data_IF_135458870681
#
_entry.id   IF_135458870681
#
_cell.length_a   1.000
_cell.length_b   1.000
_cell.length_c   1.000
_cell.angle_alpha   90.00
_cell.angle_beta   90.00
_cell.angle_gamma   90.00
#
_symmetry.space_group_name_H-M   'P 1'
#
loop_
_entity.id
_entity.type
_entity.pdbx_description
1 polymer ?
#
# COMPACT_ATOMS: atom_id res chain seq x y z
N UNK A 1 -64.17 -53.67 -17.39
CA UNK A 1 -63.00 -53.14 -18.55
C UNK A 1 -61.98 -52.93 -17.87
N UNK A 2 -60.80 -52.92 -16.78
CA UNK A 2 -60.05 -52.71 -15.92
C UNK A 2 -59.35 -52.02 -16.49
N UNK A 3 -58.79 -50.75 -16.31
CA UNK A 3 -57.17 -49.72 -17.15
C UNK A 3 -56.23 -50.44 -16.07
N UNK A 4 -55.32 -51.46 -16.07
CA UNK A 4 -54.04 -51.63 -15.51
C UNK A 4 -53.35 -50.67 -15.63
N UNK A 5 -52.74 -49.65 -15.04
CA UNK A 5 -52.12 -48.99 -14.45
C UNK A 5 -50.46 -49.60 -14.19
N UNK A 6 -49.74 -49.78 -15.13
CA UNK A 6 -48.44 -50.37 -15.23
C UNK A 6 -47.58 -48.97 -14.53
N UNK A 7 -47.63 -49.05 -13.24
CA UNK A 7 -46.65 -48.10 -12.67
C UNK A 7 -45.43 -48.96 -12.40
N UNK A 8 -44.23 -48.45 -13.30
CA UNK A 8 -42.73 -48.85 -13.67
C UNK A 8 -42.16 -48.21 -11.89
N UNK A 9 -41.91 -49.91 -11.32
CA UNK A 9 -41.07 -49.51 -10.07
C UNK A 9 -39.83 -49.37 -10.42
N UNK A 10 -39.18 -48.20 -10.88
CA UNK A 10 -37.76 -48.25 -11.45
C UNK A 10 -36.62 -47.87 -9.96
N UNK A 11 -35.93 -49.25 -9.81
CA UNK A 11 -35.23 -49.14 -8.88
C UNK A 11 -34.58 -47.91 -8.28
N UNK A 12 -34.56 -47.27 -6.61
CA UNK A 12 -34.01 -46.45 -6.39
C UNK A 12 -32.53 -46.07 -6.55
N UNK A 13 -31.61 -46.45 -6.75
CA UNK A 13 -30.75 -46.91 -7.13
C UNK A 13 -30.27 -46.29 -8.84
N UNK A 14 -31.09 -46.43 -9.31
CA UNK A 14 -30.57 -46.02 -11.03
C UNK A 14 -31.40 -44.89 -11.02
N UNK A 15 -32.42 -44.37 -10.16
CA UNK A 15 -33.04 -43.38 -9.77
C UNK A 15 -31.55 -42.27 -9.22
N UNK A 16 -30.93 -42.54 -8.66
CA UNK A 16 -29.70 -41.50 -8.13
C UNK A 16 -29.01 -41.74 -8.75
N UNK A 17 -28.46 -42.97 -10.17
CA UNK A 17 -27.20 -42.44 -10.73
C UNK A 17 -27.76 -41.57 -12.18
N UNK A 18 -28.58 -41.28 -12.51
CA UNK A 18 -29.54 -40.59 -13.56
C UNK A 18 -29.49 -39.51 -13.07
N UNK A 19 -29.85 -38.84 -11.96
CA UNK A 19 -29.41 -37.74 -10.90
C UNK A 19 -28.01 -36.99 -11.04
N UNK A 20 -27.35 -37.56 -10.87
CA UNK A 20 -26.18 -37.43 -10.79
C UNK A 20 -25.47 -36.97 -12.08
N UNK A 21 -25.86 -38.59 -13.08
CA UNK A 21 -25.08 -37.74 -14.94
C UNK A 21 -25.71 -36.66 -15.21
N UNK A 22 -27.35 -36.17 -14.80
CA UNK A 22 -27.74 -35.16 -14.66
C UNK A 22 -27.11 -33.82 -14.49
N UNK A 23 -26.90 -33.55 -13.40
CA UNK A 23 -25.80 -32.81 -12.36
C UNK A 23 -24.88 -32.43 -13.24
N UNK A 24 -23.87 -33.84 -13.40
CA UNK A 24 -22.54 -33.40 -14.34
C UNK A 24 -22.72 -32.95 -15.74
N UNK A 25 -23.93 -33.00 -16.20
CA UNK A 25 -23.83 -32.60 -17.45
C UNK A 25 -24.51 -31.32 -17.68
N UNK A 26 -25.01 -30.77 -16.30
CA UNK A 26 -25.33 -29.28 -16.35
C UNK A 26 -24.42 -28.79 -15.78
N UNK A 27 -23.86 -29.20 -14.74
CA UNK A 27 -22.46 -28.11 -14.29
C UNK A 27 -21.60 -28.02 -15.84
N UNK A 28 -21.50 -29.03 -16.29
CA UNK A 28 -20.29 -29.16 -17.51
C UNK A 28 -20.49 -28.16 -18.63
N UNK A 29 -22.23 -27.87 -18.86
CA UNK A 29 -22.42 -26.80 -19.68
C UNK A 29 -22.25 -25.70 -19.06
N UNK A 30 -22.63 -25.54 -17.86
CA UNK A 30 -22.35 -24.15 -16.97
C UNK A 30 -20.88 -23.60 -16.92
N UNK A 31 -19.88 -24.22 -16.93
CA UNK A 31 -18.69 -24.31 -17.22
C UNK A 31 -18.01 -23.74 -17.60
N UNK A 32 -19.13 -24.49 -19.49
CA UNK A 32 -18.33 -24.20 -20.57
C UNK A 32 -19.19 -22.81 -21.01
N UNK A 33 -20.04 -22.73 -20.92
CA UNK A 33 -21.00 -20.56 -20.85
C UNK A 33 -20.19 -19.66 -19.86
N UNK A 34 -19.76 -20.45 -18.78
CA UNK A 34 -18.85 -19.04 -18.33
C UNK A 34 -17.37 -18.55 -18.67
N UNK A 35 -16.84 -19.83 -19.07
CA UNK A 35 -16.00 -19.48 -19.93
C UNK A 35 -15.82 -18.90 -21.13
N UNK A 36 -16.77 -19.04 -21.50
CA UNK A 36 -17.35 -18.38 -23.30
C UNK A 36 -17.52 -17.24 -22.83
N UNK A 37 -18.61 -16.37 -22.25
CA UNK A 37 -18.99 -15.32 -21.77
C UNK A 37 -17.77 -14.18 -21.41
N UNK A 38 -16.61 -14.57 -20.22
CA UNK A 38 -15.55 -13.52 -20.20
C UNK A 38 -14.57 -13.87 -21.40
N UNK A 39 -14.47 -13.50 -22.72
CA UNK A 39 -13.44 -13.62 -23.43
C UNK A 39 -12.17 -12.64 -22.59
N UNK A 40 -10.81 -13.67 -22.20
CA UNK A 40 -10.08 -12.87 -21.57
C UNK A 40 -9.60 -11.60 -22.50
N UNK A 41 -9.53 -10.63 -22.28
CA UNK A 41 -8.83 -9.11 -22.74
C UNK A 41 -7.73 -9.62 -22.53
N UNK A 42 -6.80 -9.84 -23.15
CA UNK A 42 -5.34 -9.83 -22.77
C UNK A 42 -5.26 -8.10 -23.41
N UNK A 43 -5.30 -7.50 -22.18
CA UNK A 43 -5.54 -5.98 -22.21
C UNK A 43 -3.70 -6.26 -22.76
N UNK A 44 -3.47 -5.53 -24.13
CA UNK A 44 -2.40 -5.57 -25.02
C UNK A 44 -1.55 -4.51 -24.06
N UNK A 45 0.27 -5.33 -23.23
CA UNK A 45 0.87 -4.75 -22.55
C UNK A 45 1.54 -3.67 -23.32
N UNK A 46 0.82 -2.54 -23.23
CA UNK A 46 1.21 -0.96 -23.69
C UNK A 46 2.66 -1.44 -23.04
N UNK A 47 3.40 -1.60 -23.35
CA UNK A 47 5.24 -1.43 -23.07
C UNK A 47 5.20 -0.09 -23.99
N UNK A 48 4.45 1.18 -22.85
CA UNK A 48 5.33 2.42 -23.02
C UNK A 48 6.73 2.41 -22.85
N UNK A 49 7.54 1.94 -23.78
CA UNK A 49 8.93 2.14 -23.80
C UNK A 49 9.15 3.68 -24.57
N UNK A 50 8.42 4.55 -23.32
CA UNK A 50 9.33 5.49 -23.18
C UNK A 50 10.58 5.03 -23.27
N UNK A 51 11.83 5.55 -24.00
CA UNK A 51 13.49 5.61 -23.14
C UNK A 51 13.18 6.38 -22.49
N UNK A 52 13.44 5.65 -21.45
CA UNK A 52 14.05 6.33 -20.14
C UNK A 52 15.54 6.77 -20.98
N UNK A 53 15.62 8.13 -21.41
CA UNK A 53 16.95 8.89 -21.39
C UNK A 53 17.31 9.17 -20.36
N UNK A 54 17.85 7.89 -19.79
CA UNK A 54 19.33 8.19 -18.88
C UNK A 54 19.73 8.83 -18.91
N UNK A 55 19.52 10.41 -18.48
CA UNK A 55 20.94 11.05 -18.73
C UNK A 55 22.19 10.20 -19.21
N UNK A 56 22.54 10.78 -20.40
CA UNK A 56 23.96 10.58 -20.67
C UNK A 56 25.04 10.68 -19.65
N UNK A 57 25.56 9.25 -19.33
CA UNK A 57 26.62 8.98 -17.98
C UNK A 57 27.46 10.29 -18.71
N UNK A 58 27.31 10.90 -17.58
CA UNK A 58 28.75 12.18 -17.97
C UNK A 58 29.75 11.43 -18.20
N UNK A 59 30.57 11.58 -19.16
CA UNK A 59 32.12 10.98 -19.69
C UNK A 59 33.49 11.47 -19.04
N UNK A 60 32.40 12.43 -17.72
CA UNK A 60 33.53 12.88 -16.98
C UNK A 60 33.37 12.21 -15.54
N UNK A 61 32.31 11.13 -15.38
CA UNK A 61 32.19 10.45 -14.18
C UNK A 61 33.79 9.24 -13.95
N UNK A 62 34.22 9.26 -13.55
CA UNK A 62 35.41 7.78 -13.14
C UNK A 62 35.38 6.56 -12.81
N UNK A 63 35.38 5.85 -14.28
CA UNK A 63 35.21 4.44 -13.84
C UNK A 63 35.95 3.76 -13.08
N UNK A 64 35.37 3.02 -11.73
CA UNK A 64 36.10 2.39 -11.23
C UNK A 64 37.19 3.48 -10.22
N UNK A 65 36.21 4.64 -9.81
CA UNK A 65 37.16 5.49 -8.55
C UNK A 65 36.51 4.92 -7.44
N UNK A 66 37.28 4.71 -6.64
CA UNK A 66 37.04 4.02 -4.87
C UNK A 66 36.77 5.28 -4.56
N UNK A 67 35.92 5.32 -3.40
CA UNK A 67 35.72 6.36 -2.84
C UNK A 67 36.75 7.04 -1.70
N UNK A 68 37.45 7.75 -2.05
CA UNK A 68 38.41 8.44 -0.92
C UNK A 68 38.70 10.18 -0.71
N UNK A 69 39.08 10.81 0.73
CA UNK A 69 38.80 11.72 0.74
C UNK A 69 38.80 13.22 -0.25
N UNK A 70 39.73 12.62 -1.09
CA UNK A 70 39.89 14.19 -1.98
C UNK A 70 38.89 13.98 -3.23
N UNK A 71 37.99 13.01 -3.40
CA UNK A 71 36.77 12.86 -4.33
C UNK A 71 35.73 12.92 -3.77
N UNK A 72 35.41 13.17 -2.64
CA UNK A 72 33.99 13.49 -1.43
C UNK A 72 33.06 13.95 -2.26
N UNK A 73 33.85 15.57 -2.55
CA UNK A 73 33.15 16.54 -3.41
C UNK A 73 32.05 15.72 -4.70
N UNK A 74 33.34 15.50 -5.48
CA UNK A 74 32.40 14.71 -7.08
C UNK A 74 31.17 13.67 -6.70
N UNK A 75 31.67 13.33 -6.03
CA UNK A 75 30.80 12.14 -5.35
C UNK A 75 29.60 12.84 -4.79
N UNK A 76 29.41 13.59 -3.95
CA UNK A 76 28.09 14.81 -3.55
C UNK A 76 27.12 15.07 -4.77
N UNK A 77 27.84 15.96 -5.88
CA UNK A 77 27.51 16.63 -6.65
C UNK A 77 26.51 15.42 -8.09
N UNK A 78 27.39 14.03 -7.49
CA UNK A 78 25.97 13.20 -8.58
C UNK A 78 25.28 12.41 -7.98
N UNK A 79 24.61 12.73 -6.43
CA UNK A 79 23.36 12.74 -5.92
C UNK A 79 22.65 14.29 -5.64
N UNK A 80 21.94 14.12 -6.15
CA UNK A 80 21.03 15.01 -6.41
C UNK A 80 20.12 15.31 -5.34
N UNK A 81 21.24 15.58 -3.58
CA UNK A 81 20.54 16.11 -2.75
C UNK A 81 19.45 17.50 -2.75
N UNK A 82 18.49 17.42 -2.57
CA UNK A 82 17.49 18.53 -3.16
C UNK A 82 18.56 19.86 -2.51
N UNK A 83 18.37 20.94 -2.97
CA UNK A 83 19.24 21.68 -1.95
C UNK A 83 18.75 22.60 -0.63
N UNK A 84 17.62 22.26 -0.10
CA UNK A 84 17.16 22.22 1.24
C UNK A 84 18.02 20.97 1.86
N UNK A 85 18.31 19.94 1.62
CA UNK A 85 19.28 18.57 2.06
C UNK A 85 20.42 19.29 2.88
N UNK A 86 21.18 20.75 2.14
CA UNK A 86 22.69 20.43 2.57
C UNK A 86 22.76 21.39 4.16
N UNK A 87 21.85 21.79 4.76
CA UNK A 87 21.46 22.25 6.09
C UNK A 87 21.14 21.23 7.08
N UNK A 88 20.80 20.18 6.69
CA UNK A 88 19.99 18.77 7.33
C UNK A 88 21.30 17.62 7.79
N UNK A 89 21.12 17.54 9.12
CA UNK A 89 22.59 16.61 9.94
C UNK A 89 21.68 15.31 9.30
N UNK A 90 22.48 13.98 9.04
CA UNK A 90 22.55 13.21 8.44
C UNK A 90 21.09 12.49 9.62
N UNK A 91 21.42 12.44 11.00
CA UNK A 91 20.24 12.23 11.96
C UNK A 91 18.68 12.34 11.77
N UNK A 92 18.92 13.67 11.67
CA UNK A 92 17.79 14.54 11.25
C UNK A 92 17.20 13.53 9.76
N UNK A 93 17.86 13.78 8.53
CA UNK A 93 17.44 13.04 7.62
C UNK A 93 16.64 11.78 7.37
N UNK A 94 17.57 10.79 8.81
CA UNK A 94 17.43 9.74 8.97
C UNK A 94 15.93 9.58 9.72
N UNK A 95 15.29 10.22 10.73
CA UNK A 95 14.23 10.68 11.07
C UNK A 95 13.52 11.26 10.26
N UNK A 96 13.43 12.12 9.32
CA UNK A 96 12.52 12.70 8.21
C UNK A 96 11.93 11.11 6.86
N UNK A 97 13.18 10.63 6.83
CA UNK A 97 12.86 9.23 6.03
C UNK A 97 12.07 8.15 6.36
N UNK A 98 12.07 8.33 7.80
CA UNK A 98 10.99 7.70 8.90
C UNK A 98 9.80 7.70 8.69
N UNK A 99 9.68 9.70 9.18
CA UNK A 99 8.23 10.28 8.82
C UNK A 99 7.74 9.97 7.92
N UNK A 100 8.24 9.79 6.44
CA UNK A 100 7.79 10.32 5.00
C UNK A 100 7.26 8.48 4.92
N UNK A 101 7.99 7.52 5.10
CA UNK A 101 7.59 5.96 5.11
C UNK A 101 6.50 5.58 5.71
N UNK A 102 6.80 6.17 7.15
CA UNK A 102 5.36 5.65 7.88
C UNK A 102 4.03 6.24 7.25
N UNK A 103 4.14 8.28 6.98
CA UNK A 103 2.93 8.68 6.73
C UNK A 103 2.62 7.92 5.50
N UNK A 104 2.85 7.54 4.27
CA UNK A 104 2.24 6.99 2.83
C UNK A 104 2.37 5.69 3.60
N UNK A 105 2.60 4.44 3.95
CA UNK A 105 2.31 3.69 4.10
C UNK A 105 0.77 3.86 5.10
N UNK A 106 0.38 4.65 6.30
CA UNK A 106 -0.34 4.47 7.10
C UNK A 106 -1.46 5.68 6.65
N UNK A 107 -1.30 5.93 5.73
CA UNK A 107 -2.22 7.08 5.04
C UNK A 107 -2.85 6.28 3.96
N UNK A 108 -2.10 5.05 3.85
CA UNK A 108 -2.98 4.26 2.55
C UNK A 108 -3.78 2.76 3.56
N UNK A 109 -4.83 2.54 2.96
CA UNK A 109 -5.97 1.66 3.44
C UNK A 109 -6.98 1.09 2.11
N UNK A 110 -6.94 -0.14 2.54
CA UNK A 110 -7.92 -0.70 1.55
C UNK A 110 -9.00 -1.58 2.12
N UNK A 111 -10.51 -1.28 2.22
CA UNK A 111 -11.57 -2.57 2.93
C UNK A 111 -10.68 -4.20 1.92
N UNK A 112 -10.28 -4.29 1.23
CA UNK A 112 -9.66 -5.43 0.88
C UNK A 112 -8.76 -5.96 1.63
N UNK A 113 -7.50 -5.52 1.98
CA UNK A 113 -6.19 -5.43 2.35
C UNK A 113 -6.81 -5.54 4.37
N UNK A 114 -7.83 -4.40 4.65
CA UNK A 114 -7.53 -4.15 5.79
C UNK A 114 -6.84 -3.54 6.64
N UNK A 115 -6.34 -4.20 7.63
CA UNK A 115 -4.98 -3.23 8.27
C UNK A 115 -3.85 -3.93 8.26
N UNK A 116 -3.43 -4.63 7.18
CA UNK A 116 -2.16 -5.17 7.29
C UNK A 116 -1.13 -3.83 6.99
N UNK A 117 -1.46 -2.89 6.15
CA UNK A 117 -0.37 -1.96 5.89
C UNK A 117 0.11 -1.19 7.38
N UNK A 118 -1.13 -1.09 8.23
CA UNK A 118 -0.31 -0.83 9.90
C UNK A 118 -0.19 -2.16 10.47
N UNK A 119 -0.15 -3.10 10.39
CA UNK A 119 0.77 -4.28 10.55
C UNK A 119 2.25 -4.58 10.51
N UNK A 120 2.34 -4.40 9.23
CA UNK A 120 3.87 -4.44 8.53
C UNK A 120 4.31 -2.73 9.30
N UNK A 121 3.67 -1.97 9.69
CA UNK A 121 4.39 -0.57 10.29
C UNK A 121 5.03 -0.85 11.84
N UNK A 122 4.32 -1.90 12.30
CA UNK A 122 4.98 -2.20 13.83
C UNK A 122 5.96 -2.16 14.52
N UNK A 123 7.08 -2.36 13.76
CA UNK A 123 8.31 -1.98 14.21
C UNK A 123 9.00 -1.00 13.74
N UNK A 124 8.34 -0.10 13.45
CA UNK A 124 8.40 1.62 13.51
C UNK A 124 7.53 2.33 14.21
N UNK A 125 6.59 1.70 15.42
CA UNK A 125 5.41 2.76 16.35
C UNK A 125 6.47 2.22 17.64
N UNK A 126 6.06 3.52 18.49
CA UNK A 126 6.12 3.20 20.08
C UNK A 126 5.20 2.14 20.35
N UNK A 127 5.27 1.96 21.81
CA UNK A 127 4.41 0.89 22.26
C UNK A 127 2.54 1.48 22.25
N UNK A 128 3.36 2.77 23.13
CA UNK A 128 1.79 3.52 22.79
C UNK A 128 1.23 3.50 21.82
N UNK A 129 1.68 4.49 20.35
CA UNK A 129 1.14 4.24 19.29
C UNK A 129 0.46 2.90 18.99
N UNK A 130 1.66 1.66 18.93
CA UNK A 130 0.71 0.70 18.37
C UNK A 130 -0.81 0.14 19.45
N UNK A 131 -0.36 0.06 20.44
CA UNK A 131 -1.92 0.07 21.17
C UNK A 131 -2.87 0.73 21.06
N UNK A 132 -2.65 1.77 20.65
CA UNK A 132 -3.59 2.60 20.36
C UNK A 132 -4.32 2.43 18.71
N UNK A 133 -3.72 1.97 18.07
CA UNK A 133 -4.07 1.52 16.77
C UNK A 133 -4.30 0.22 16.58
N UNK A 134 -4.08 -0.57 17.68
CA UNK A 134 -4.61 -2.03 17.55
C UNK A 134 -6.08 -1.96 18.39
N UNK A 135 -6.49 -1.03 19.33
CA UNK A 135 -7.74 -0.87 19.82
C UNK A 135 -8.84 -0.46 18.99
N UNK A 136 -8.11 0.76 17.90
CA UNK A 136 -8.64 1.15 16.94
C UNK A 136 -8.63 0.49 15.52
N UNK A 137 -8.77 -0.53 15.19
CA UNK A 137 -9.01 -1.68 14.28
C UNK A 137 -9.57 -2.46 15.17
N UNK A 138 -10.11 -3.13 16.13
CA UNK A 138 -11.06 -3.54 16.82
C UNK A 138 -12.62 -2.75 16.88
N UNK A 139 -12.52 -1.48 17.27
CA UNK A 139 -13.68 -0.78 17.10
C UNK A 139 -13.74 -0.48 15.63
N UNK A 140 -13.22 0.08 14.51
CA UNK A 140 -13.41 0.19 13.42
C UNK A 140 -15.10 -1.02 12.70
N UNK A 141 -15.69 -0.47 12.45
CA UNK A 141 -17.13 -1.14 11.58
C UNK A 141 -16.51 -1.77 10.36
N UNK A 142 -17.36 -3.00 10.15
CA UNK A 142 -16.66 -3.51 8.94
C UNK A 142 -17.50 -2.04 7.50
N UNK A 143 -16.96 -2.39 7.21
CA UNK A 143 -18.24 -1.43 5.71
C UNK A 143 -18.76 -2.23 4.30
N UNK A 144 -19.83 -1.62 4.40
CA UNK A 144 -20.22 -2.30 3.29
C UNK A 144 -19.69 -1.69 2.02
N UNK A 145 -19.19 -2.40 0.79
CA UNK A 145 -18.70 -2.40 -0.26
C UNK A 145 -17.35 -1.88 -0.32
N UNK A 146 -16.43 -1.69 -1.49
CA UNK A 146 -15.08 -1.50 -1.70
C UNK A 146 -15.05 0.17 -1.19
N UNK A 147 -13.74 0.05 -0.49
CA UNK A 147 -13.12 1.47 -0.07
C UNK A 147 -11.72 1.18 0.40
N UNK A 148 -11.07 2.28 -0.53
CA UNK A 148 -9.54 2.80 -0.31
C UNK A 148 -8.90 3.84 -0.29
N UNK A 149 -7.90 3.96 0.04
CA UNK A 149 -7.14 5.45 0.64
C UNK A 149 -5.54 5.28 0.02
N UNK A 150 -5.57 5.82 -1.23
CA UNK A 150 -3.84 5.94 -1.56
C UNK A 150 -3.66 7.57 -1.23
N UNK A 151 -2.23 7.43 -0.73
CA UNK A 151 -1.59 8.47 -0.02
C UNK A 151 -0.36 9.09 -0.45
N UNK A 152 0.08 9.58 -0.88
CA UNK A 152 1.24 9.86 -1.49
C UNK A 152 2.19 11.00 -0.96
N UNK A 153 3.05 11.30 -0.65
CA UNK A 153 4.10 12.51 0.07
C UNK A 153 3.71 13.84 -1.29
N UNK A 154 3.68 15.05 -1.07
CA UNK A 154 3.53 16.38 -1.39
C UNK A 154 4.62 16.83 -1.23
N UNK A 155 4.57 17.36 0.16
CA UNK A 155 5.32 18.27 0.84
C UNK A 155 6.09 17.25 2.44
N UNK A 156 7.28 17.36 2.96
CA UNK A 156 7.65 17.33 4.48
C UNK A 156 8.54 18.66 4.68
N UNK A 157 8.25 19.11 5.96
CA UNK A 157 9.13 20.07 6.63
C UNK A 157 9.43 19.16 8.02
N UNK A 158 10.80 20.06 8.34
CA UNK A 158 11.09 19.84 9.60
C UNK A 158 10.69 21.03 10.40
N UNK A 159 9.90 20.70 11.34
CA UNK A 159 9.18 21.64 12.64
C UNK A 159 10.20 21.46 13.79
N UNK A 160 10.13 20.11 14.64
CA UNK A 160 11.25 20.54 15.32
C UNK A 160 12.24 19.19 15.04
N UNK A 161 13.69 19.08 15.79
CA UNK A 161 14.58 17.81 15.43
C UNK A 161 15.35 18.36 16.62
N UNK A 162 15.32 17.01 17.76
CA UNK A 162 16.11 17.60 19.02
C UNK A 162 16.49 15.89 19.79
N UNK A 163 18.04 15.95 19.18
CA UNK A 163 18.55 14.65 19.94
C UNK A 163 19.03 14.75 21.17
N UNK A 164 19.24 15.70 21.91
CA UNK A 164 18.75 15.86 23.17
C UNK A 164 17.41 15.53 23.84
N UNK A 165 16.75 16.20 23.74
CA UNK A 165 14.91 15.89 24.20
C UNK A 165 14.68 14.41 23.21
N UNK A 166 15.70 13.60 22.41
CA UNK A 166 15.13 12.62 21.71
C UNK A 166 13.85 12.41 21.57
N UNK A 167 13.13 13.93 20.35
CA UNK A 167 12.30 13.66 19.57
C UNK A 167 12.40 14.87 18.59
N UNK A 168 11.27 14.57 17.37
CA UNK A 168 11.39 15.18 16.36
C UNK A 168 9.97 14.92 16.14
N UNK A 169 9.69 16.02 15.27
CA UNK A 169 8.17 16.45 14.66
C UNK A 169 8.31 17.12 13.14
N UNK A 170 7.29 16.52 12.23
CA UNK A 170 7.30 16.86 11.11
C UNK A 170 6.26 17.28 10.31
N UNK A 171 5.44 18.28 9.49
CA UNK A 171 4.36 18.34 9.25
C UNK A 171 4.84 17.90 7.61
N UNK A 172 4.03 17.19 7.18
CA UNK A 172 3.64 16.70 5.99
C UNK A 172 2.62 17.15 5.42
N UNK A 173 2.00 16.99 4.06
CA UNK A 173 1.10 17.30 2.77
C UNK A 173 1.36 16.10 2.30
N UNK A 174 0.04 15.52 2.17
CA UNK A 174 -0.34 14.38 1.52
C UNK A 174 -0.92 14.59 -0.12
N UNK A 175 -1.07 14.40 -0.95
CA UNK A 175 -1.80 13.93 -1.86
C UNK A 175 -3.19 12.35 -1.60
N UNK A 176 -3.84 12.81 -1.54
CA UNK A 176 -4.49 11.57 -1.30
C UNK A 176 -5.94 11.56 -2.38
N UNK A 177 -6.00 10.41 -2.42
CA UNK A 177 -7.48 9.35 -3.49
C UNK A 177 -8.00 8.63 -2.53
N UNK A 178 -9.01 8.86 -2.45
CA UNK A 178 -10.31 8.18 -1.56
C UNK A 178 -10.94 7.58 -2.91
N UNK A 179 -11.23 6.69 -2.72
CA UNK A 179 -12.36 5.59 -3.67
C UNK A 179 -13.20 4.94 -2.57
N UNK A 180 -14.07 5.19 -3.06
CA UNK A 180 -15.84 4.69 -2.32
C UNK A 180 -16.98 4.29 -3.17
N UNK A 181 -17.83 3.21 -3.12
CA UNK A 181 -18.73 3.00 -3.84
C UNK A 181 -18.24 2.94 -6.02
N UNK A 182 -17.09 3.52 -6.28
CA UNK A 182 -16.70 3.78 -7.62
C UNK A 182 -16.55 5.45 -7.96
N UNK A 183 -17.09 5.80 -6.71
CA UNK A 183 -16.32 7.43 -6.85
C UNK A 183 -14.99 7.65 -6.45
N UNK A 184 -13.95 8.32 -7.14
CA UNK A 184 -13.19 8.89 -6.63
C UNK A 184 -12.91 10.15 -6.39
N UNK A 185 -12.38 10.50 -5.27
CA UNK A 185 -11.81 12.15 -4.58
C UNK A 185 -10.84 12.45 -4.54
N UNK A 186 -10.17 13.19 -5.34
CA UNK A 186 -8.50 13.75 -4.69
C UNK A 186 -8.72 14.94 -4.48
N UNK A 187 -8.00 15.15 -3.03
CA UNK A 187 -7.13 15.80 -2.42
C UNK A 187 -5.99 16.14 -1.57
N UNK A 188 -5.37 17.68 -1.11
CA UNK A 188 -4.81 17.55 0.22
C UNK A 188 -4.72 17.04 0.92
N UNK A 189 -3.96 16.66 1.96
CA UNK A 189 -4.57 16.74 3.42
C UNK A 189 -3.03 16.92 4.23
N UNK A 190 -3.09 17.51 5.24
CA UNK A 190 -1.92 17.77 5.84
C UNK A 190 -1.76 16.93 7.05
N UNK A 191 -1.03 16.50 7.51
CA UNK A 191 -0.53 15.87 8.63
C UNK A 191 0.79 16.05 9.42
N UNK A 192 0.70 15.95 10.73
CA UNK A 192 1.56 15.77 11.95
C UNK A 192 2.49 14.29 12.60
N UNK A 193 3.80 14.25 12.02
CA UNK A 193 4.24 13.11 12.62
C UNK A 193 5.27 13.60 13.76
N UNK A 194 4.99 13.34 14.99
CA UNK A 194 5.49 12.79 15.92
C UNK A 194 6.71 11.60 15.81
N UNK A 195 7.95 11.88 16.26
CA UNK A 195 9.11 10.68 16.64
C UNK A 195 9.49 10.77 17.80
N UNK A 196 9.93 10.03 18.82
CA UNK A 196 10.72 9.78 19.69
C UNK A 196 11.56 8.94 19.63
N UNK A 197 12.92 8.64 20.00
CA UNK A 197 14.07 7.50 19.99
C UNK A 197 13.75 6.66 21.54
N UNK A 198 14.10 5.65 21.16
CA UNK A 198 13.98 4.53 21.72
C UNK A 198 14.94 4.55 23.25
N UNK A 199 14.76 4.09 24.03
CA UNK A 199 16.33 3.52 24.69
C UNK A 199 17.46 3.33 24.39
N UNK A 200 17.44 2.32 23.51
CA UNK A 200 18.78 2.01 21.92
C UNK A 200 19.11 2.87 21.18
N UNK A 201 18.20 4.21 21.14
CA UNK A 201 18.55 5.16 19.94
C UNK A 201 17.84 5.33 18.87
N UNK A 202 17.07 3.85 18.62
CA UNK A 202 16.31 3.97 17.12
C UNK A 202 14.91 5.16 17.24
N UNK A 203 14.69 5.75 16.10
CA UNK A 203 13.76 6.34 15.98
C UNK A 203 12.36 5.78 15.93
N UNK A 204 11.45 6.29 16.51
CA UNK A 204 10.49 5.10 16.39
C UNK A 204 8.86 6.45 16.47
N UNK A 205 8.10 6.14 15.49
CA UNK A 205 6.66 7.23 15.52
C UNK A 205 5.91 6.93 16.52
N UNK A 206 5.57 8.12 17.66
CA UNK A 206 4.96 8.57 18.65
C UNK A 206 3.43 8.91 18.38
N UNK A 207 3.15 9.64 17.52
CA UNK A 207 1.82 9.75 17.20
C UNK A 207 2.10 10.12 15.94
N UNK A 208 0.67 10.01 15.26
CA UNK A 208 0.27 10.98 13.71
C UNK A 208 -1.03 11.57 13.99
N UNK A 209 -0.70 12.78 13.51
CA UNK A 209 -2.32 13.56 13.71
C UNK A 209 -2.45 14.17 12.39
N UNK A 210 -3.76 14.30 11.71
CA UNK A 210 -4.45 14.45 10.24
C UNK A 210 -5.04 16.14 11.00
N UNK A 211 -4.46 16.76 9.75
CA UNK A 211 -5.35 18.13 9.68
C UNK A 211 -6.17 18.36 8.44
N UNK A 212 -6.33 19.12 8.27
CA UNK A 212 -6.95 19.64 7.51
C UNK A 212 -7.23 19.22 6.12
N UNK A 213 -7.55 18.85 5.48
CA UNK A 213 -7.85 18.94 4.00
C UNK A 213 -8.09 19.78 3.47
N UNK A 214 -6.98 20.22 1.87
CA UNK A 214 -7.09 21.78 1.45
C UNK A 214 -8.18 21.45 0.15
#
# INVERSE_FOLDING_TARGET
MDFDILTHHMQQRTKISIIIASALALFGLLVTTIFDLFPSKQEPLVSIETPVVLPDRNEALPTGAVFDQANADDFAAINPSDPASDKQGTLERDAQDLAVFFIERFGTYSSDAGFSYIDDLSGFMTDSLRSNLEASKLATPARDGFYSITADLASVATDTFSPSSRSATFSAVLNRSETAGGNTEQYQQEALVLLKQSGSGSWLVDSVVWGNKL
#
